data_IF_747708011953
#
_entry.id   IF_747708011953
#
_cell.length_a   1.000
_cell.length_b   1.000
_cell.length_c   1.000
_cell.angle_alpha   90.00
_cell.angle_beta   90.00
_cell.angle_gamma   90.00
#
_symmetry.space_group_name_H-M   'P 1'
#
loop_
_entity.id
_entity.type
_entity.pdbx_description
1 polymer ?
#
# COMPACT_ATOMS: atom_id res chain seq x y z
N UNK A 1 55.74 -5.49 0.44
CA UNK A 1 54.79 -5.62 -0.53
C UNK A 1 53.86 -6.56 -0.35
N UNK A 2 53.35 -7.62 0.41
CA UNK A 2 52.20 -8.47 0.94
C UNK A 2 51.20 -7.09 1.70
N UNK A 3 52.09 -6.37 2.78
CA UNK A 3 51.29 -5.74 3.97
C UNK A 3 50.48 -4.29 3.56
N UNK A 4 51.58 -4.19 2.56
CA UNK A 4 50.91 -2.38 1.59
C UNK A 4 49.28 -2.84 0.79
N UNK A 5 49.52 -4.22 0.24
CA UNK A 5 48.31 -4.71 -0.94
C UNK A 5 47.33 -4.83 0.38
N UNK A 6 47.43 -5.26 1.10
CA UNK A 6 46.17 -5.80 2.34
C UNK A 6 45.77 -4.25 3.06
N UNK A 7 46.48 -3.51 3.15
CA UNK A 7 46.14 -2.33 3.48
C UNK A 7 45.59 -1.34 2.95
N UNK A 8 45.58 -1.19 1.07
CA UNK A 8 45.07 -1.05 0.41
C UNK A 8 43.56 -1.40 0.52
N UNK A 9 43.50 -3.49 0.37
CA UNK A 9 42.42 -3.91 -0.06
C UNK A 9 41.57 -3.52 1.61
N UNK A 10 42.15 -3.26 2.46
CA UNK A 10 41.20 -3.11 3.95
C UNK A 10 40.64 -1.77 3.82
N UNK A 11 41.22 -0.58 3.62
CA UNK A 11 40.31 0.54 3.05
C UNK A 11 39.72 0.77 2.06
N UNK A 12 39.72 0.16 0.83
CA UNK A 12 38.76 0.07 0.04
C UNK A 12 37.83 -0.84 0.64
N UNK A 13 37.71 -1.98 1.65
CA UNK A 13 36.40 -2.86 1.87
C UNK A 13 35.57 -1.77 3.03
N UNK A 14 36.50 -0.71 3.82
CA UNK A 14 35.57 0.29 4.72
C UNK A 14 35.01 1.44 4.14
N UNK A 15 35.51 1.80 3.18
CA UNK A 15 34.73 2.85 1.73
C UNK A 15 33.39 2.15 1.39
N UNK A 16 33.09 1.09 0.97
CA UNK A 16 32.36 0.01 0.87
C UNK A 16 31.36 -0.09 2.14
N UNK A 17 31.93 -0.89 2.88
CA UNK A 17 31.47 -1.31 4.14
C UNK A 17 30.38 0.15 4.84
N UNK A 18 30.94 1.25 4.92
CA UNK A 18 30.26 2.05 5.31
C UNK A 18 29.09 2.66 4.65
N UNK A 19 28.93 2.95 3.32
CA UNK A 19 27.36 3.34 2.50
C UNK A 19 27.05 2.19 2.80
N UNK A 20 26.89 0.58 2.80
CA UNK A 20 26.16 -0.26 3.07
C UNK A 20 25.23 -0.72 4.18
N UNK A 21 26.34 0.24 5.58
CA UNK A 21 26.01 -0.03 6.77
C UNK A 21 24.98 1.63 7.20
N UNK A 22 24.86 2.82 6.37
CA UNK A 22 24.13 3.69 6.23
C UNK A 22 23.09 3.42 5.33
N UNK A 23 22.97 2.61 4.57
CA UNK A 23 21.60 2.34 3.59
C UNK A 23 20.77 1.80 4.40
N UNK A 24 21.93 0.76 4.84
CA UNK A 24 20.75 -0.60 5.62
C UNK A 24 20.53 0.12 7.14
N UNK A 25 21.16 0.78 7.76
CA UNK A 25 20.56 1.56 8.83
C UNK A 25 19.51 2.66 8.63
N UNK A 26 19.80 3.34 7.74
CA UNK A 26 18.31 4.10 7.60
C UNK A 26 17.25 3.36 7.13
N UNK A 27 17.19 2.39 6.29
CA UNK A 27 15.76 1.31 5.75
C UNK A 27 15.27 0.79 6.74
N UNK A 28 16.41 0.10 7.38
CA UNK A 28 15.91 -0.27 8.66
C UNK A 28 14.96 0.41 9.83
N UNK A 29 15.55 1.83 9.89
CA UNK A 29 15.03 3.30 11.08
C UNK A 29 13.66 3.13 10.31
N UNK A 30 13.66 3.72 9.05
CA UNK A 30 12.63 4.21 8.05
C UNK A 30 11.36 3.59 8.24
N UNK A 31 11.66 2.01 8.22
CA UNK A 31 10.79 0.77 8.22
C UNK A 31 10.08 0.71 9.95
N UNK A 32 11.01 0.58 10.88
CA UNK A 32 10.33 1.14 11.73
C UNK A 32 9.41 2.19 12.48
N UNK A 33 10.09 3.21 12.57
CA UNK A 33 8.94 4.42 12.27
C UNK A 33 7.73 4.49 11.26
N UNK A 34 7.66 4.30 10.13
CA UNK A 34 6.97 4.27 8.79
C UNK A 34 5.92 3.34 8.86
N UNK A 35 6.08 2.47 9.18
CA UNK A 35 5.35 1.07 9.43
C UNK A 35 4.76 0.95 10.97
N UNK A 36 3.52 0.18 10.86
CA UNK A 36 2.43 -0.50 12.15
C UNK A 36 3.25 -1.52 12.49
N UNK A 37 2.57 -2.15 13.58
CA UNK A 37 3.28 -3.40 14.03
C UNK A 37 2.99 -5.00 13.04
N UNK A 38 2.22 -4.76 12.10
CA UNK A 38 2.03 -5.50 11.03
C UNK A 38 2.96 -5.17 9.28
N UNK A 39 3.52 -4.16 9.59
CA UNK A 39 4.45 -4.03 8.57
C UNK A 39 3.95 -2.90 7.52
N UNK A 40 3.16 -2.06 7.72
CA UNK A 40 2.02 -1.22 6.81
C UNK A 40 2.74 0.23 6.77
N UNK A 41 3.28 0.72 6.43
CA UNK A 41 3.46 2.47 6.13
C UNK A 41 1.72 2.80 5.74
N UNK A 42 1.33 3.52 6.63
CA UNK A 42 -0.42 3.78 6.50
C UNK A 42 -0.29 5.30 6.34
N UNK A 43 -1.16 5.88 5.42
CA UNK A 43 -1.49 7.21 5.09
C UNK A 43 -2.12 7.83 6.62
N UNK A 44 -2.42 9.16 7.10
CA UNK A 44 -3.17 9.62 7.70
C UNK A 44 -4.54 9.24 7.35
N UNK A 45 -5.23 9.50 8.67
CA UNK A 45 -6.15 9.80 8.82
C UNK A 45 -6.99 10.46 7.81
N UNK A 46 -7.92 9.92 7.14
CA UNK A 46 -8.99 11.06 6.57
C UNK A 46 -10.32 11.36 6.68
N UNK A 47 -10.96 11.83 6.84
CA UNK A 47 -12.40 12.05 7.39
C UNK A 47 -13.21 12.31 5.70
N UNK A 48 -13.90 11.77 4.89
CA UNK A 48 -14.92 12.10 4.12
C UNK A 48 -16.46 11.68 4.29
N UNK A 49 -16.82 13.10 3.85
CA UNK A 49 -18.09 13.00 3.95
C UNK A 49 -18.68 12.80 2.01
N UNK A 50 -19.29 11.88 1.84
CA UNK A 50 -19.81 11.28 0.59
C UNK A 50 -21.57 11.58 0.58
N UNK A 51 -21.34 12.22 -0.31
CA UNK A 51 -22.95 13.09 -0.96
C UNK A 51 -23.57 11.90 -2.13
N UNK A 52 -23.48 10.75 -1.82
CA UNK A 52 -24.07 9.45 -2.72
C UNK A 52 -24.15 8.36 -1.86
N UNK A 53 -24.17 7.11 -2.71
CA UNK A 53 -24.39 6.20 -2.59
C UNK A 53 -22.86 5.17 -2.21
N UNK A 54 -22.19 5.49 -2.55
CA UNK A 54 -20.72 5.19 -2.60
C UNK A 54 -19.42 6.09 -2.71
N UNK A 55 -17.97 5.46 -2.29
CA UNK A 55 -17.19 6.02 -2.86
C UNK A 55 -16.07 5.17 -3.41
N UNK A 56 -15.92 5.45 -4.81
CA UNK A 56 -15.21 4.71 -5.71
C UNK A 56 -13.62 4.99 -6.20
N UNK A 57 -12.80 4.41 -5.58
CA UNK A 57 -11.09 4.21 -6.12
C UNK A 57 -10.96 3.42 -7.32
N UNK A 58 -10.63 4.23 -8.07
CA UNK A 58 -10.19 3.59 -9.84
C UNK A 58 -9.55 4.50 -10.59
N UNK A 59 -9.04 3.92 -11.58
CA UNK A 59 -8.60 2.46 -11.96
C UNK A 59 -7.55 2.32 -11.18
N UNK A 60 -6.60 1.92 -10.66
CA UNK A 60 -5.26 2.09 -10.80
C UNK A 60 -4.53 1.11 -11.72
N UNK A 61 -4.61 2.44 -12.85
CA UNK A 61 -3.54 1.52 -14.15
C UNK A 61 -2.33 0.89 -13.59
N UNK A 62 -2.80 -0.06 -12.68
CA UNK A 62 -1.36 -1.10 -12.62
C UNK A 62 -0.33 -1.76 -14.01
N UNK A 63 -1.35 -1.08 -15.66
CA UNK A 63 -0.68 -1.24 -16.45
C UNK A 63 1.09 -0.65 -16.85
N UNK A 64 1.49 0.31 -15.76
CA UNK A 64 2.51 1.30 -16.08
C UNK A 64 3.43 1.08 -14.61
N UNK A 65 3.06 -0.14 -14.14
CA UNK A 65 4.26 -0.41 -13.30
C UNK A 65 5.60 -1.08 -13.80
N UNK A 66 6.85 -0.77 -14.08
CA UNK A 66 7.86 -1.24 -14.37
C UNK A 66 8.16 -2.66 -14.27
N UNK A 67 7.64 -3.00 -14.96
CA UNK A 67 7.29 -4.78 -15.59
C UNK A 67 9.67 -4.85 -15.57
N UNK A 68 9.70 -5.37 -14.51
CA UNK A 68 11.00 -5.69 -14.30
C UNK A 68 11.47 -7.00 -15.09
N UNK A 69 11.54 -7.10 -16.42
CA UNK A 69 11.89 -8.29 -17.09
C UNK A 69 12.41 -8.95 -16.55
N UNK A 70 11.87 -10.89 -16.66
CA UNK A 70 12.65 -11.74 -16.11
C UNK A 70 12.85 -11.46 -14.30
N UNK A 71 12.15 -10.59 -13.90
CA UNK A 71 12.61 -10.63 -11.89
C UNK A 71 11.73 -11.99 -11.53
N UNK A 72 12.60 -12.88 -10.62
CA UNK A 72 12.06 -13.61 -10.06
C UNK A 72 10.77 -13.25 -8.69
N UNK A 73 10.53 -12.18 -8.35
CA UNK A 73 9.61 -11.82 -7.83
C UNK A 73 8.30 -11.68 -8.26
N UNK A 74 7.39 -11.71 -7.92
CA UNK A 74 5.83 -11.78 -8.14
C UNK A 74 5.67 -10.47 -8.21
N UNK A 75 4.53 -9.59 -8.74
CA UNK A 75 3.74 -8.45 -8.86
C UNK A 75 3.51 -8.56 -7.01
N UNK A 76 2.47 -9.24 -6.97
CA UNK A 76 1.85 -9.58 -5.36
C UNK A 76 3.06 -9.29 -4.34
N UNK A 77 4.62 -10.12 -4.64
CA UNK A 77 5.62 -10.28 -3.55
C UNK A 77 6.02 -8.75 -3.34
N UNK A 78 5.76 -7.53 -4.44
CA UNK A 78 6.53 -6.52 -4.14
C UNK A 78 5.69 -5.67 -2.78
N UNK A 79 4.25 -5.79 -2.79
CA UNK A 79 3.30 -5.07 -2.16
C UNK A 79 2.23 -5.53 -1.69
N UNK A 80 1.64 -5.63 -0.41
CA UNK A 80 -0.08 -5.68 0.16
C UNK A 80 -0.18 -4.29 0.22
N UNK A 81 -1.30 -3.74 0.00
CA UNK A 81 -1.95 -3.11 0.33
C UNK A 81 -3.49 -2.96 0.92
N UNK A 82 -3.90 -2.18 1.78
CA UNK A 82 -4.80 -2.33 3.01
C UNK A 82 -5.53 -1.27 2.63
N UNK A 83 -6.77 -1.27 2.87
CA UNK A 83 -7.91 -0.40 3.18
C UNK A 83 -8.28 -0.57 4.75
N UNK A 84 -8.65 0.32 5.02
CA UNK A 84 -9.35 0.56 7.06
C UNK A 84 -10.14 1.37 6.58
N UNK A 85 -11.52 1.24 7.03
CA UNK A 85 -12.63 2.01 6.78
C UNK A 85 -13.70 2.00 7.90
N UNK A 86 -14.27 2.90 8.33
CA UNK A 86 -15.21 3.25 9.62
C UNK A 86 -16.18 3.89 8.96
N UNK A 87 -17.47 3.54 9.45
CA UNK A 87 -18.77 4.86 9.54
C UNK A 87 -18.38 5.73 10.31
N UNK A 88 -18.64 6.51 10.46
CA UNK A 88 -18.54 8.09 11.44
C UNK A 88 -20.01 7.95 12.22
N UNK A 89 -21.39 7.08 11.71
CA UNK A 89 -22.38 7.09 12.23
C UNK A 89 -22.36 5.63 12.79
N UNK A 90 -22.59 5.40 14.04
CA UNK A 90 -22.04 4.19 15.01
C UNK A 90 -23.40 3.21 14.69
N UNK A 91 -24.30 3.38 14.18
CA UNK A 91 -25.76 2.61 14.09
C UNK A 91 -25.63 2.29 12.81
N UNK A 92 -24.83 2.83 11.61
CA UNK A 92 -24.16 2.07 10.16
C UNK A 92 -23.49 1.26 9.94
N UNK A 93 -23.44 0.10 9.85
CA UNK A 93 -22.06 -0.73 9.10
C UNK A 93 -21.32 -0.11 7.52
N UNK A 94 -20.24 -0.38 7.27
CA UNK A 94 -19.57 0.09 6.36
C UNK A 94 -19.41 -1.40 5.50
N UNK A 95 -19.07 -1.34 4.00
CA UNK A 95 -19.03 -2.22 3.08
C UNK A 95 -17.47 -2.34 2.52
N UNK A 96 -16.76 -2.65 2.41
CA UNK A 96 -15.44 -2.34 1.07
C UNK A 96 -15.17 -3.80 0.65
N UNK A 97 -15.34 -3.05 -0.78
CA UNK A 97 -15.27 -4.22 -1.71
C UNK A 97 -14.25 -3.83 -3.08
N UNK A 98 -14.00 -4.96 -3.61
CA UNK A 98 -13.00 -4.96 -4.97
C UNK A 98 -13.96 -5.56 -6.16
N UNK A 99 -13.61 -5.19 -6.96
CA UNK A 99 -14.46 -5.83 -8.31
C UNK A 99 -13.58 -4.91 -9.40
N UNK A 100 -13.73 -5.72 -10.42
CA UNK A 100 -13.17 -5.31 -12.06
C UNK A 100 -13.96 -3.66 -12.29
N UNK A 101 -13.85 -2.63 -12.92
CA UNK A 101 -13.86 -1.17 -13.28
C UNK A 101 -15.15 -1.08 -13.93
N UNK A 102 -15.39 -2.01 -14.88
CA UNK A 102 -16.94 -2.72 -15.68
C UNK A 102 -17.98 -3.09 -14.47
N UNK A 103 -17.53 -4.17 -14.31
CA UNK A 103 -18.72 -4.51 -13.38
C UNK A 103 -19.34 -3.67 -11.94
N UNK A 104 -18.35 -2.75 -11.53
CA UNK A 104 -18.44 -1.64 -10.33
C UNK A 104 -19.50 -1.28 -11.15
N UNK A 105 -18.87 -0.24 -11.99
CA UNK A 105 -19.64 0.83 -13.36
C UNK A 105 -21.35 0.11 -13.74
N UNK A 106 -21.12 -0.89 -14.07
CA UNK A 106 -22.51 -1.61 -13.88
C UNK A 106 -23.18 -1.54 -12.47
N UNK A 107 -23.15 -2.20 -11.66
CA UNK A 107 -23.59 -2.02 -10.20
C UNK A 107 -23.77 -0.91 -10.10
N UNK A 108 -23.06 0.12 -10.06
CA UNK A 108 -23.40 1.29 -8.86
C UNK A 108 -24.30 2.52 -10.55
N UNK A 109 -24.06 2.15 -11.90
CA UNK A 109 -25.16 2.63 -12.98
C UNK A 109 -26.54 3.25 -12.53
N UNK A 110 -26.70 3.05 -11.90
CA UNK A 110 -28.23 3.20 -11.23
C UNK A 110 -28.00 4.51 -10.49
N UNK A 111 -26.83 4.73 -9.57
CA UNK A 111 -26.96 6.13 -8.78
C UNK A 111 -26.02 6.71 -8.53
N UNK A 112 -26.14 7.72 -7.86
CA UNK A 112 -24.98 8.95 -8.17
C UNK A 112 -24.04 7.97 -6.63
N UNK A 113 -22.40 8.07 -7.36
CA UNK A 113 -21.54 7.45 -6.67
C UNK A 113 -20.15 9.13 -6.62
N UNK A 114 -19.49 8.64 -5.81
CA UNK A 114 -18.10 9.38 -5.82
C UNK A 114 -16.99 9.26 -6.21
N UNK A 115 -16.26 9.70 -7.07
CA UNK A 115 -15.04 8.91 -7.72
C UNK A 115 -13.96 10.02 -7.23
N UNK A 116 -12.73 8.88 -6.47
CA UNK A 116 -11.64 9.60 -5.97
C UNK A 116 -10.57 10.40 -6.89
N UNK A 117 -10.55 11.51 -7.31
CA UNK A 117 -9.65 11.93 -8.39
C UNK A 117 -8.37 11.96 -8.10
N UNK A 118 -7.96 13.20 -7.37
CA UNK A 118 -6.64 13.63 -6.64
C UNK A 118 -6.55 13.84 -5.52
N UNK A 119 -5.55 14.29 -4.65
CA UNK A 119 -4.87 15.21 -3.61
C UNK A 119 -4.30 16.39 -4.07
N UNK A 120 -4.85 17.59 -4.12
CA UNK A 120 -4.00 18.82 -4.11
C UNK A 120 -3.95 19.89 -2.73
N UNK A 121 -2.69 19.83 -1.70
CA UNK A 121 -2.20 20.81 -1.02
C UNK A 121 -3.09 20.61 -0.39
N UNK A 122 -3.44 19.27 0.19
CA UNK A 122 -4.23 18.84 1.33
C UNK A 122 -5.55 18.83 1.29
N UNK A 123 -6.09 19.25 0.58
CA UNK A 123 -7.47 18.91 0.07
C UNK A 123 -7.76 17.69 -1.49
N UNK A 124 -8.75 16.80 -0.88
CA UNK A 124 -9.20 15.95 -1.93
C UNK A 124 -10.33 16.45 -2.89
N UNK A 125 -10.54 16.13 -4.34
CA UNK A 125 -10.85 16.30 -5.20
C UNK A 125 -11.93 14.95 -5.30
N UNK A 126 -13.32 15.05 -5.24
CA UNK A 126 -14.44 14.16 -5.42
C UNK A 126 -15.01 14.73 -6.97
N UNK A 127 -14.97 14.01 -8.17
CA UNK A 127 -15.99 13.69 -9.15
C UNK A 127 -17.63 12.98 -8.85
N UNK A 128 -18.41 13.69 -8.86
CA UNK A 128 -19.70 13.22 -8.52
C UNK A 128 -20.04 12.64 -10.07
N UNK A 129 -20.43 11.46 -10.18
CA UNK A 129 -20.91 10.83 -11.27
C UNK A 129 -22.52 10.42 -11.00
N UNK A 130 -23.28 11.35 -11.90
CA UNK A 130 -24.66 11.17 -11.56
C UNK A 130 -25.35 10.38 -12.84
N UNK A 131 -25.82 8.98 -12.55
CA UNK A 131 -26.47 8.24 -13.30
C UNK A 131 -28.09 8.25 -13.07
N UNK A 132 -28.93 8.35 -13.38
CA UNK A 132 -30.64 8.87 -13.50
C UNK A 132 -30.62 7.51 -12.71
N UNK A 133 -31.97 7.55 -11.55
CA UNK A 133 -32.32 6.49 -11.00
C UNK A 133 -33.33 5.46 -11.21
N UNK A 134 -32.06 4.62 -11.41
CA UNK A 134 -33.00 2.87 -11.31
C UNK A 134 -33.31 1.89 -10.22
N UNK A 135 -34.11 1.75 -9.49
CA UNK A 135 -34.36 1.08 -8.36
C UNK A 135 -33.29 1.42 -7.47
N UNK A 136 -33.94 0.26 -6.15
CA UNK A 136 -33.00 0.63 -5.20
C UNK A 136 -31.73 -0.43 -5.18
N UNK A 137 -30.29 0.26 -4.69
CA UNK A 137 -29.33 0.07 -5.30
C UNK A 137 -29.23 -1.79 -4.59
N UNK A 138 -28.81 -3.12 -5.13
CA UNK A 138 -28.64 -3.79 -4.60
C UNK A 138 -28.08 -4.25 -3.24
N UNK A 139 -28.37 -4.63 -2.40
CA UNK A 139 -27.64 -5.08 -1.14
C UNK A 139 -26.06 -5.72 -1.36
N UNK A 140 -24.31 -5.01 -1.33
CA UNK A 140 -23.35 -5.34 -1.62
C UNK A 140 -23.24 -6.66 -1.22
N UNK A 141 -22.84 -6.97 -0.20
CA UNK A 141 -23.10 -8.26 -0.07
C UNK A 141 -23.75 -9.95 -0.42
N UNK A 142 -24.88 -9.14 -0.84
CA UNK A 142 -25.37 -10.30 -2.09
C UNK A 142 -25.19 -10.75 -3.64
N UNK A 143 -24.23 -9.59 -3.42
CA UNK A 143 -23.24 -9.97 -5.01
C UNK A 143 -22.41 -10.35 -5.16
N UNK A 144 -22.54 -12.13 -6.43
CA UNK A 144 -21.19 -12.51 -6.52
C UNK A 144 -20.27 -12.66 -6.96
N UNK A 145 -19.85 -11.16 -7.74
CA UNK A 145 -18.94 -10.94 -8.51
C UNK A 145 -17.91 -9.84 -7.61
N UNK A 146 -17.99 -9.95 -6.45
CA UNK A 146 -16.58 -9.05 -5.44
C UNK A 146 -15.58 -10.20 -5.50
N UNK A 147 -14.31 -9.63 -6.19
CA UNK A 147 -13.02 -10.27 -6.08
C UNK A 147 -12.61 -10.79 -4.91
N UNK A 148 -12.94 -9.47 -3.87
CA UNK A 148 -12.81 -9.72 -2.35
C UNK A 148 -13.46 -8.55 -2.04
N UNK A 149 -14.02 -8.93 -0.78
CA UNK A 149 -14.72 -7.92 0.16
C UNK A 149 -15.04 -8.36 1.66
N UNK A 150 -15.71 -7.32 2.51
CA UNK A 150 -15.87 -7.39 4.04
C UNK A 150 -16.74 -6.63 4.28
N UNK A 151 -17.48 -6.65 4.95
CA UNK A 151 -18.87 -5.80 5.78
C UNK A 151 -19.18 -5.52 6.94
N UNK A 152 -19.61 -4.81 7.83
CA UNK A 152 -20.28 -4.47 9.03
C UNK A 152 -19.84 -3.36 9.88
N UNK A 153 -20.36 -3.37 11.01
CA UNK A 153 -19.89 -1.98 11.63
C UNK A 153 -18.90 -1.69 12.54
N UNK A 154 -18.31 -0.88 12.72
CA UNK A 154 -17.30 -0.29 13.29
C UNK A 154 -16.26 -0.55 11.96
N UNK A 155 -14.72 -0.35 12.39
CA UNK A 155 -13.64 -0.40 11.75
C UNK A 155 -13.32 -2.10 11.08
N UNK A 156 -13.41 -1.89 9.71
CA UNK A 156 -13.52 -2.93 9.00
C UNK A 156 -12.04 -2.75 7.95
N UNK A 157 -11.86 -3.83 7.55
CA UNK A 157 -10.46 -3.73 6.78
C UNK A 157 -10.14 -5.21 5.56
N UNK A 158 -9.90 -4.71 4.69
CA UNK A 158 -9.55 -5.11 3.21
C UNK A 158 -8.52 -5.21 2.97
N UNK A 159 -7.67 -6.26 2.84
CA UNK A 159 -5.89 -6.59 2.57
C UNK A 159 -6.09 -6.99 1.15
N UNK A 160 -5.01 -6.96 0.25
CA UNK A 160 -5.07 -7.55 -1.05
C UNK A 160 -3.52 -7.51 -1.44
N UNK A 161 -3.51 -8.42 -2.12
CA UNK A 161 -1.81 -8.24 -2.66
C UNK A 161 -2.11 -7.67 -4.35
N UNK A 162 -0.65 -6.86 -4.79
CA UNK A 162 -1.13 -6.17 -5.68
C UNK A 162 -0.69 -7.05 -6.80
N UNK A 163 -1.80 -6.90 -8.08
CA UNK A 163 -1.84 -7.50 -8.74
C UNK A 163 -2.29 -6.81 -10.31
N UNK A 164 -1.64 -7.45 -12.02
CA UNK A 164 -2.05 -6.83 -12.67
C UNK A 164 -3.20 -6.83 -13.26
N UNK A 165 -4.14 -5.91 -13.53
CA UNK A 165 -5.58 -5.83 -14.27
C UNK A 165 -6.52 -4.28 -13.68
N UNK A 166 -7.19 -4.27 -13.87
CA UNK A 166 -8.36 -2.82 -13.86
C UNK A 166 -9.35 -3.22 -12.85
N UNK A 167 -8.80 -3.08 -11.71
CA UNK A 167 -9.72 -3.21 -10.63
C UNK A 167 -9.58 -1.92 -9.86
N UNK A 168 -10.87 -2.06 -9.52
CA UNK A 168 -11.60 -0.80 -8.51
C UNK A 168 -12.07 -0.71 -7.05
N UNK A 169 -11.75 -0.30 -6.52
CA UNK A 169 -12.11 -0.42 -5.07
C UNK A 169 -13.58 0.55 -4.41
N UNK A 170 -14.28 0.07 -4.03
CA UNK A 170 -15.75 0.73 -3.54
C UNK A 170 -15.79 0.68 -1.65
N UNK A 171 -15.93 1.83 -1.55
CA UNK A 171 -16.56 1.93 0.03
C UNK A 171 -18.30 1.85 0.02
N UNK A 172 -19.49 1.65 0.96
CA UNK A 172 -20.38 2.01 0.66
C UNK A 172 -20.70 1.82 2.20
N UNK A 173 -22.22 2.55 2.47
CA UNK A 173 -23.03 1.43 3.39
C UNK A 173 -23.38 0.15 3.24
N UNK A 174 -23.17 -0.81 4.20
CA UNK A 174 -23.78 -2.03 4.20
C UNK A 174 -24.98 -2.12 3.64
N UNK A 175 -25.83 -1.52 4.30
CA UNK A 175 -27.43 -1.03 3.44
C UNK A 175 -27.96 -0.73 1.91
N UNK A 176 -26.45 -0.45 1.48
CA UNK A 176 -26.80 0.13 0.60
C UNK A 176 -27.66 1.51 0.37
N UNK A 177 -27.73 2.73 1.28
CA UNK A 177 -28.59 4.00 1.57
C UNK A 177 -27.30 4.97 1.31
N UNK A 178 -27.90 5.79 0.98
CA UNK A 178 -27.37 7.13 0.04
C UNK A 178 -26.66 7.99 1.37
N UNK A 179 -25.96 9.03 1.37
CA UNK A 179 -24.80 9.55 2.28
C UNK A 179 -24.45 8.70 3.54
N UNK A 180 -23.00 8.87 3.35
CA UNK A 180 -22.48 8.56 4.52
C UNK A 180 -21.02 9.47 4.55
N UNK A 181 -20.52 9.29 6.01
CA UNK A 181 -19.49 9.97 6.44
C UNK A 181 -18.73 8.76 7.18
N UNK A 182 -17.25 8.86 6.40
CA UNK A 182 -16.48 7.90 7.17
C UNK A 182 -15.37 8.46 7.28
N UNK A 183 -14.10 7.58 7.83
CA UNK A 183 -12.84 7.39 8.29
C UNK A 183 -12.22 5.85 7.67
N UNK A 184 -11.28 6.84 6.50
CA UNK A 184 -10.15 5.91 5.85
C UNK A 184 -8.79 6.09 5.90
N UNK A 185 -8.27 4.91 6.36
CA UNK A 185 -7.05 4.45 5.99
C UNK A 185 -6.27 3.72 4.79
N UNK A 186 -5.44 4.18 3.85
CA UNK A 186 -4.98 3.59 3.05
C UNK A 186 -3.42 3.17 3.90
N UNK A 187 -2.92 2.00 3.76
CA UNK A 187 -1.94 1.16 4.27
C UNK A 187 -1.29 0.61 2.75
N UNK A 188 0.14 0.55 2.74
CA UNK A 188 1.30 -0.59 1.64
C UNK A 188 2.69 -0.63 2.55
N UNK A 189 2.46 -2.24 2.58
CA UNK A 189 3.62 -3.02 3.33
C UNK A 189 4.09 -3.51 2.27
N UNK A 190 5.55 -3.14 1.82
CA UNK A 190 6.31 -3.61 1.18
C UNK A 190 7.74 -4.61 2.06
N UNK A 191 7.54 -6.08 1.82
CA UNK A 191 7.89 -6.95 2.35
C UNK A 191 9.43 -6.84 2.34
N UNK A 192 9.88 -6.46 1.21
CA UNK A 192 11.36 -6.40 1.15
C UNK A 192 12.38 -5.28 1.63
N UNK A 193 11.64 -4.56 2.10
CA UNK A 193 12.35 -3.56 2.76
C UNK A 193 13.19 -3.51 3.89
N UNK A 194 12.49 -4.30 5.00
CA UNK A 194 13.20 -5.15 6.18
C UNK A 194 14.49 -5.80 5.86
N UNK A 195 14.30 -6.62 4.81
CA UNK A 195 15.26 -8.16 4.74
C UNK A 195 16.19 -7.61 3.55
N UNK A 196 15.77 -6.00 3.25
CA UNK A 196 17.26 -5.60 2.40
C UNK A 196 17.38 -4.73 3.02
N UNK A 197 17.33 -4.22 4.20
CA UNK A 197 17.70 -3.23 5.07
C UNK A 197 18.65 -4.07 6.06
N UNK A 198 18.47 -5.35 6.58
CA UNK A 198 18.77 -6.17 7.26
C UNK A 198 20.19 -6.77 6.62
N UNK A 199 20.17 -7.22 5.18
CA UNK A 199 20.79 -8.09 4.53
C UNK A 199 21.90 -6.79 4.35
N UNK A 200 21.80 -5.28 3.99
CA UNK A 200 22.80 -4.24 3.77
C UNK A 200 23.29 -4.45 4.83
N UNK A 201 22.89 -4.06 5.97
CA UNK A 201 23.40 -4.20 7.52
C UNK A 201 24.47 -4.81 7.68
N UNK A 202 24.28 -6.40 7.58
CA UNK A 202 24.86 -7.68 7.92
C UNK A 202 26.24 -7.76 6.97
N UNK A 203 25.56 -7.83 5.74
CA UNK A 203 26.56 -7.40 4.60
C UNK A 203 27.75 -6.34 5.53
N UNK A 204 27.58 -5.01 5.14
CA UNK A 204 28.39 -3.91 5.97
C UNK A 204 29.12 -4.42 6.89
N UNK A 205 28.30 -5.18 8.18
CA UNK A 205 29.08 -5.20 9.24
C UNK A 205 30.53 -6.54 9.14
N UNK A 206 29.88 -7.54 7.95
CA UNK A 206 30.80 -8.74 7.82
C UNK A 206 32.45 -7.67 6.89
N UNK A 207 32.08 -7.20 5.82
CA UNK A 207 32.38 -6.46 4.92
C UNK A 207 33.73 -5.42 5.72
N UNK A 208 33.15 -4.78 6.82
CA UNK A 208 33.90 -3.80 7.97
C UNK A 208 34.82 -4.83 9.01
N UNK A 209 34.20 -6.28 9.19
CA UNK A 209 34.92 -6.87 10.45
C UNK A 209 36.42 -7.23 9.24
N UNK A 210 35.82 -7.74 8.14
CA UNK A 210 37.11 -8.42 7.10
C UNK A 210 38.24 -7.08 7.16
N UNK A 211 37.56 -5.60 7.01
CA UNK A 211 37.90 -4.47 6.13
C UNK A 211 39.54 -4.30 7.89
N UNK A 212 38.74 -4.27 8.85
CA UNK A 212 39.61 -4.45 9.64
C UNK A 212 40.31 -5.24 9.95
N UNK A 213 40.08 -6.52 10.03
CA UNK A 213 41.11 -7.09 9.92
C UNK A 213 41.87 -6.80 9.48
N UNK A 214 41.91 -7.08 8.21
CA UNK A 214 43.34 -6.62 6.69
C UNK A 214 43.94 -5.42 7.20
N UNK A 215 43.38 -4.54 7.64
CA UNK A 215 44.34 -3.59 8.34
C UNK A 215 45.56 -3.54 9.12
N UNK A 216 44.63 -4.21 10.33
CA UNK A 216 44.98 -4.51 11.49
C UNK A 216 46.64 -5.44 11.30
N UNK A 217 46.48 -6.79 9.85
CA UNK A 217 47.46 -7.25 9.37
C UNK A 217 48.51 -6.47 8.83
N UNK A 218 48.12 -5.61 8.28
CA UNK A 218 49.16 -5.14 7.41
C UNK A 218 49.85 -3.80 8.01
N UNK A 219 49.28 -3.17 9.29
CA UNK A 219 50.53 -2.48 10.36
C UNK A 219 51.10 -3.49 10.70
#
# INVERSE_FOLDING_TARGET
MIRFVLGIIGLAGILIALPLMLAGGSLYWADTILTDEDGFMNSNTMEIEVDGFALVAGPADIEDLPEIPDSPIALGEIATLRIQAQNLDADKGIFIGMASTQTLDEYLGGVTYAVFDEIEDDEMFLSYRMNAPQDPLALPDEQPFWVQSTSGMGLQELEWELAEGDVSFVVMNDDASDGMAIEVVVGVRVPLIKPVGVGLLVGGGVALALSTLLLAIAL
#
